data_IF_927771393785
#
_entry.id   IF_927771393785
#
_cell.length_a   1.000
_cell.length_b   1.000
_cell.length_c   1.000
_cell.angle_alpha   90.00
_cell.angle_beta   90.00
_cell.angle_gamma   90.00
#
_symmetry.space_group_name_H-M   'P 1'
#
loop_
_entity.id
_entity.type
_entity.pdbx_description
1 polymer ?
#
# COMPACT_ATOMS: atom_id res chain seq x y z
N UNK A 1 -6.93 28.61 -19.85
CA UNK A 1 -8.17 27.28 -20.72
C UNK A 1 -7.35 27.90 -22.04
N UNK A 2 -7.03 27.48 -23.21
CA UNK A 2 -6.70 27.13 -24.28
C UNK A 2 -6.53 25.92 -24.82
N UNK A 3 -7.04 25.47 -25.69
CA UNK A 3 -7.70 25.46 -27.08
C UNK A 3 -6.46 24.93 -27.98
N UNK A 4 -6.34 23.49 -28.62
CA UNK A 4 -6.50 23.26 -29.67
C UNK A 4 -7.38 21.86 -30.45
N UNK A 5 -8.29 22.29 -31.39
CA UNK A 5 -9.15 21.63 -31.91
C UNK A 5 -10.68 20.79 -30.80
N UNK A 6 -11.27 21.57 -30.38
CA UNK A 6 -12.86 21.60 -30.18
C UNK A 6 -13.14 19.70 -29.92
N UNK A 7 -12.21 19.24 -29.71
CA UNK A 7 -12.77 18.17 -28.93
C UNK A 7 -12.38 17.47 -27.33
N UNK A 8 -12.50 18.49 -26.57
CA UNK A 8 -12.95 17.97 -25.23
C UNK A 8 -13.96 17.61 -24.27
N UNK A 9 -15.09 17.20 -25.31
CA UNK A 9 -16.33 16.71 -24.79
C UNK A 9 -16.51 15.52 -25.84
N UNK A 10 -16.09 14.45 -26.71
CA UNK A 10 -16.53 12.83 -26.48
C UNK A 10 -15.83 12.02 -26.19
N UNK A 11 -14.99 12.25 -24.98
CA UNK A 11 -14.14 11.23 -24.89
C UNK A 11 -14.96 10.66 -23.54
N UNK A 12 -15.98 10.36 -22.70
CA UNK A 12 -16.84 9.84 -22.07
C UNK A 12 -17.34 8.58 -22.75
N UNK A 13 -17.82 8.61 -24.49
CA UNK A 13 -18.16 7.54 -25.21
C UNK A 13 -16.97 6.53 -26.18
N UNK A 14 -15.95 7.24 -25.85
CA UNK A 14 -14.59 6.92 -26.42
C UNK A 14 -13.71 5.74 -25.04
N UNK A 15 -13.80 6.29 -23.98
CA UNK A 15 -13.40 5.68 -22.78
C UNK A 15 -14.51 4.30 -22.95
N UNK A 16 -15.62 4.70 -22.60
CA UNK A 16 -16.41 3.35 -22.46
C UNK A 16 -16.07 2.64 -23.55
N UNK A 17 -16.11 2.90 -24.76
CA UNK A 17 -15.84 1.90 -25.83
C UNK A 17 -14.01 1.00 -25.37
N UNK A 18 -13.44 2.21 -25.25
CA UNK A 18 -12.23 1.25 -24.40
C UNK A 18 -12.70 0.32 -23.81
N UNK A 19 -13.32 0.39 -22.45
CA UNK A 19 -13.42 -0.74 -21.87
C UNK A 19 -14.32 -1.60 -22.46
N UNK A 20 -15.18 -1.31 -22.85
CA UNK A 20 -16.35 -2.29 -23.51
C UNK A 20 -15.83 -3.05 -24.62
N UNK A 21 -14.35 -2.82 -25.29
CA UNK A 21 -13.54 -3.47 -25.89
C UNK A 21 -12.17 -4.10 -25.11
N UNK A 22 -11.95 -3.92 -24.03
CA UNK A 22 -11.08 -4.25 -23.73
C UNK A 22 -9.44 -3.80 -23.81
N UNK A 23 -9.27 -3.03 -24.62
CA UNK A 23 -8.33 -2.12 -25.19
C UNK A 23 -7.62 -1.37 -24.11
N UNK A 24 -7.93 -1.29 -23.62
CA UNK A 24 -7.86 0.27 -21.99
C UNK A 24 -6.04 -0.45 -21.62
N UNK A 25 -6.03 -1.31 -21.87
CA UNK A 25 -4.83 -2.20 -21.19
C UNK A 25 -3.33 -1.47 -22.10
N UNK A 26 -3.34 -1.55 -23.25
CA UNK A 26 -2.95 -1.27 -24.23
C UNK A 26 -2.06 -0.06 -24.31
N UNK A 27 -3.49 0.72 -24.22
CA UNK A 27 -3.40 2.64 -24.36
C UNK A 27 -2.99 3.23 -22.93
N UNK A 28 -3.55 2.91 -22.06
CA UNK A 28 -2.51 3.11 -20.72
C UNK A 28 -1.13 2.73 -20.50
N UNK A 29 -0.76 1.42 -20.96
CA UNK A 29 0.69 1.11 -21.20
C UNK A 29 1.21 1.92 -22.17
N UNK A 30 0.78 1.90 -23.42
CA UNK A 30 1.35 3.47 -24.07
C UNK A 30 1.59 4.68 -23.80
N UNK A 31 0.48 5.41 -22.75
CA UNK A 31 0.79 6.00 -22.10
C UNK A 31 1.62 6.66 -21.04
N UNK A 32 1.89 4.93 -20.00
CA UNK A 32 3.10 5.26 -19.26
C UNK A 32 4.18 5.16 -20.19
N UNK A 33 4.43 4.69 -21.10
CA UNK A 33 6.13 4.27 -22.17
C UNK A 33 6.06 6.29 -22.45
N UNK A 34 4.95 6.54 -22.59
CA UNK A 34 5.52 7.60 -23.64
C UNK A 34 5.17 9.22 -22.28
N UNK A 35 5.02 8.91 -21.53
CA UNK A 35 5.17 9.67 -20.00
C UNK A 35 6.51 9.36 -19.88
N UNK A 36 7.08 8.37 -19.65
CA UNK A 36 8.76 7.94 -19.32
C UNK A 36 9.33 8.32 -19.85
N UNK A 37 9.31 8.40 -21.09
CA UNK A 37 10.34 8.84 -22.76
C UNK A 37 10.31 9.87 -22.62
N UNK A 38 9.11 10.93 -22.61
CA UNK A 38 9.05 12.42 -23.05
C UNK A 38 8.94 12.98 -21.75
N UNK A 39 9.04 12.46 -20.71
CA UNK A 39 8.56 13.72 -19.47
C UNK A 39 7.05 14.46 -19.85
N UNK A 40 6.06 13.59 -20.77
CA UNK A 40 4.54 14.60 -21.05
C UNK A 40 3.61 13.32 -20.00
N UNK A 41 3.13 14.56 -19.04
CA UNK A 41 2.20 13.33 -17.91
C UNK A 41 0.73 13.58 -18.70
N UNK A 42 0.55 14.40 -20.01
CA UNK A 42 -0.62 14.78 -19.83
C UNK A 42 -2.07 13.55 -21.00
N UNK A 43 -1.37 12.40 -21.80
CA UNK A 43 -1.72 11.63 -22.01
C UNK A 43 -2.50 10.72 -21.34
N UNK A 44 -1.77 10.46 -20.00
CA UNK A 44 -2.02 9.43 -18.68
C UNK A 44 -3.06 9.56 -17.72
N UNK A 45 -2.44 11.56 -17.83
CA UNK A 45 -3.89 12.14 -16.97
C UNK A 45 -5.19 12.17 -17.39
N UNK A 46 -5.13 12.42 -18.98
CA UNK A 46 -6.43 12.25 -19.18
C UNK A 46 -6.65 11.24 -19.22
N UNK A 47 -6.02 10.16 -19.31
CA UNK A 47 -7.35 8.82 -19.41
C UNK A 47 -7.47 7.88 -18.47
N UNK A 48 -6.28 8.53 -17.24
CA UNK A 48 -6.93 8.42 -15.87
C UNK A 48 -7.60 8.80 -15.58
N UNK A 49 -7.65 10.14 -15.85
CA UNK A 49 -9.05 11.12 -15.26
C UNK A 49 -10.45 10.93 -15.85
N UNK A 50 -10.46 9.96 -17.22
CA UNK A 50 -11.26 9.76 -17.79
C UNK A 50 -12.02 8.40 -17.67
N UNK A 51 -11.09 7.65 -16.84
CA UNK A 51 -11.22 6.25 -16.63
C UNK A 51 -12.51 6.18 -15.07
N UNK A 52 -11.26 7.47 -14.05
CA UNK A 52 -12.62 7.58 -13.34
C UNK A 52 -13.63 8.55 -13.04
N UNK A 53 -13.88 8.79 -14.06
CA UNK A 53 -15.39 9.47 -14.63
C UNK A 53 -16.13 8.51 -14.43
N UNK A 54 -16.00 7.67 -14.55
CA UNK A 54 -17.41 6.40 -14.73
C UNK A 54 -16.94 5.62 -13.38
N UNK A 55 -16.64 6.10 -12.12
CA UNK A 55 -17.01 5.80 -11.24
C UNK A 55 -16.20 4.57 -10.72
N UNK A 56 -17.30 3.64 -9.95
CA UNK A 56 -16.03 2.09 -10.19
C UNK A 56 -15.86 1.36 -10.87
N UNK A 57 -16.09 1.11 -11.97
CA UNK A 57 -16.15 0.20 -13.44
C UNK A 57 -14.56 1.30 -13.65
N UNK A 58 -14.38 2.36 -13.46
CA UNK A 58 -13.00 3.04 -14.12
C UNK A 58 -12.29 2.83 -12.92
N UNK A 59 -12.43 3.30 -11.72
CA UNK A 59 -11.65 2.41 -10.55
C UNK A 59 -10.95 1.33 -10.95
N UNK A 60 -11.85 0.10 -10.73
CA UNK A 60 -11.75 -1.23 -11.21
C UNK A 60 -10.46 -1.27 -12.72
N UNK A 61 -11.45 -1.08 -13.92
CA UNK A 61 -10.57 -0.98 -14.93
C UNK A 61 -9.29 -0.05 -14.53
N UNK A 62 -8.99 0.85 -14.19
CA UNK A 62 -7.27 1.43 -13.83
C UNK A 62 -6.51 0.02 -13.13
N UNK A 63 -6.98 -0.43 -12.16
CA UNK A 63 -6.43 -1.24 -10.74
C UNK A 63 -6.17 -2.09 -12.03
N UNK A 64 -6.75 -3.20 -12.61
CA UNK A 64 -6.73 -3.96 -13.69
C UNK A 64 -5.32 -3.79 -14.37
N UNK A 65 -5.45 -2.44 -15.32
CA UNK A 65 -4.92 -1.89 -16.56
C UNK A 65 -3.44 -1.64 -15.33
N UNK A 66 -3.32 -1.15 -14.25
CA UNK A 66 -2.01 -1.33 -13.46
C UNK A 66 -1.27 -2.14 -12.73
N UNK A 67 -1.95 -3.45 -12.72
CA UNK A 67 -2.05 -5.04 -12.63
C UNK A 67 -1.00 -5.53 -13.82
N UNK A 68 -1.62 -5.31 -14.74
CA UNK A 68 -1.34 -6.00 -16.15
C UNK A 68 -0.02 -4.99 -16.45
N UNK A 69 0.07 -4.26 -16.39
CA UNK A 69 1.05 -3.22 -16.86
C UNK A 69 2.45 -3.86 -15.65
N UNK A 70 2.21 -4.03 -14.32
CA UNK A 70 3.18 -4.62 -13.60
C UNK A 70 3.59 -5.80 -13.67
N UNK A 71 2.62 -6.58 -14.43
CA UNK A 71 3.22 -8.41 -15.03
C UNK A 71 4.11 -7.77 -16.52
N UNK A 72 4.38 -6.78 -16.83
CA UNK A 72 5.11 -6.50 -18.13
C UNK A 72 6.21 -5.61 -17.25
N UNK A 73 6.00 -4.50 -17.59
CA UNK A 73 7.14 -4.07 -16.74
C UNK A 73 6.24 -3.14 -15.76
N UNK A 74 6.95 -2.61 -14.28
CA UNK A 74 6.02 -2.26 -13.28
C UNK A 74 6.77 -0.59 -13.27
N UNK A 75 6.05 0.30 -13.58
CA UNK A 75 6.31 1.87 -13.78
C UNK A 75 5.44 2.18 -12.73
N UNK A 76 5.99 3.33 -12.17
CA UNK A 76 4.85 4.17 -11.18
C UNK A 76 4.79 5.82 -11.50
N UNK A 77 5.20 6.00 -12.54
CA UNK A 77 4.67 7.49 -13.45
C UNK A 77 3.18 7.31 -13.18
N UNK A 78 2.17 6.03 -13.24
CA UNK A 78 0.97 6.25 -12.62
C UNK A 78 0.61 6.97 -11.54
N UNK A 79 1.24 6.55 -10.20
CA UNK A 79 1.36 7.16 -8.93
C UNK A 79 1.33 8.82 -9.24
N UNK A 80 2.61 9.21 -9.89
CA UNK A 80 3.34 10.71 -10.24
C UNK A 80 1.35 11.40 -10.59
N UNK A 81 1.26 10.84 -11.40
CA UNK A 81 0.00 11.28 -12.28
C UNK A 81 -1.07 11.71 -11.37
N UNK A 82 -1.90 10.24 -10.36
CA UNK A 82 -2.88 9.93 -9.26
C UNK A 82 -2.50 11.39 -8.41
N UNK A 83 -1.21 11.78 -7.98
CA UNK A 83 -1.03 13.03 -7.04
C UNK A 83 -0.82 14.54 -7.91
N UNK A 84 -1.14 14.35 -8.92
CA UNK A 84 -1.75 15.50 -9.58
C UNK A 84 -3.22 15.92 -9.59
N UNK A 85 -3.70 14.58 -9.54
CA UNK A 85 -5.69 14.17 -9.37
C UNK A 85 -5.55 14.62 -8.13
N UNK A 86 -5.03 15.13 -6.86
CA UNK A 86 -5.55 14.93 -5.75
C UNK A 86 -6.50 16.24 -5.29
N UNK A 87 -7.76 15.25 -4.62
CA UNK A 87 -8.84 15.71 -4.05
C UNK A 87 -9.68 15.62 -5.70
N UNK A 88 -10.11 15.08 -6.55
CA UNK A 88 -10.34 14.14 -7.68
C UNK A 88 -10.62 12.95 -7.34
N UNK A 89 -9.64 12.34 -7.03
CA UNK A 89 -9.36 10.95 -7.11
C UNK A 89 -9.63 10.12 -5.50
N UNK A 90 -10.23 9.14 -5.53
CA UNK A 90 -10.05 8.55 -3.87
C UNK A 90 -9.18 7.48 -4.23
N UNK A 91 -7.95 7.90 -4.02
CA UNK A 91 -7.01 6.64 -3.70
C UNK A 91 -7.27 5.86 -2.87
N UNK A 92 -8.07 5.93 -1.58
CA UNK A 92 -8.35 5.00 -0.83
C UNK A 92 -8.84 3.86 -1.81
N UNK A 93 -10.40 4.28 -2.53
CA UNK A 93 -10.87 3.19 -3.25
C UNK A 93 -10.24 2.77 -4.42
N UNK A 94 -9.18 3.80 -4.97
CA UNK A 94 -8.05 2.86 -6.00
C UNK A 94 -7.02 1.39 -5.36
N UNK A 95 -6.67 1.77 -4.01
CA UNK A 95 -5.97 0.81 -3.18
C UNK A 95 -6.70 -0.05 -3.00
N UNK A 96 -8.26 -0.47 -2.22
CA UNK A 96 -9.22 -1.11 -2.19
C UNK A 96 -8.98 -2.16 -3.65
N UNK A 97 -9.62 -1.72 -5.21
CA UNK A 97 -9.21 -2.45 -6.15
C UNK A 97 -8.33 -3.14 -6.31
N UNK A 98 -7.17 -2.52 -6.25
CA UNK A 98 -5.31 -3.10 -6.61
C UNK A 98 -5.41 -3.81 -5.42
N UNK A 99 -5.92 -3.86 -4.01
CA UNK A 99 -6.03 -4.93 -3.11
C UNK A 99 -6.91 -6.54 -4.00
N UNK A 100 -7.78 -6.13 -4.51
CA UNK A 100 -9.26 -6.96 -4.22
C UNK A 100 -8.49 -7.88 -5.33
N UNK A 101 -7.35 -7.08 -6.52
CA UNK A 101 -7.13 -7.79 -7.86
C UNK A 101 -5.57 -8.29 -8.17
N UNK A 102 -4.69 -7.82 -7.21
CA UNK A 102 -3.85 -7.87 -6.96
C UNK A 102 -3.37 -9.55 -6.64
N UNK A 103 -2.69 -10.28 -7.41
CA UNK A 103 -2.49 -11.90 -6.95
C UNK A 103 -0.99 -11.60 -6.85
N UNK A 104 -0.15 -10.94 -5.82
CA UNK A 104 0.99 -10.52 -5.40
C UNK A 104 1.74 -10.02 -6.68
N UNK A 105 1.70 -9.46 -7.60
CA UNK A 105 2.19 -9.01 -9.11
C UNK A 105 2.85 -7.22 -8.39
N UNK A 106 1.97 -6.54 -7.75
CA UNK A 106 2.74 -5.47 -6.79
C UNK A 106 3.53 -5.63 -6.00
N UNK A 107 4.68 -4.93 -5.79
CA UNK A 107 5.79 -5.02 -4.73
C UNK A 107 5.16 -4.03 -3.64
N UNK A 108 5.90 -4.25 -2.46
CA UNK A 108 5.75 -3.76 -1.95
C UNK A 108 6.31 -2.29 -1.54
N UNK A 109 7.17 -1.64 -2.78
CA UNK A 109 7.96 -0.71 -2.89
C UNK A 109 6.45 0.52 -3.57
N UNK A 110 5.87 -0.31 -4.87
CA UNK A 110 4.76 0.34 -5.40
C UNK A 110 3.64 0.88 -4.28
N UNK A 111 3.24 -0.09 -3.64
CA UNK A 111 2.27 0.58 -2.33
C UNK A 111 2.72 1.28 -1.51
N UNK A 112 4.35 1.39 -1.30
CA UNK A 112 4.94 2.20 0.08
C UNK A 112 4.60 3.56 -0.62
N UNK A 113 4.79 4.04 -2.14
CA UNK A 113 4.40 5.51 -3.43
C UNK A 113 3.17 5.53 -3.19
N UNK A 114 2.42 4.66 -3.38
CA UNK A 114 1.33 5.11 -3.21
C UNK A 114 0.42 4.93 -1.84
N UNK A 115 1.22 4.35 -0.62
CA UNK A 115 0.44 5.36 0.38
C UNK A 115 1.02 6.26 0.91
N UNK A 116 2.11 7.03 0.74
CA UNK A 116 2.92 8.47 1.07
C UNK A 116 1.80 9.35 0.26
N UNK A 117 1.42 9.05 -1.21
CA UNK A 117 0.27 10.03 -1.17
C UNK A 117 -1.01 10.23 -0.16
N UNK A 118 -1.26 9.39 0.61
CA UNK A 118 -2.60 9.45 1.22
C UNK A 118 -2.44 10.58 2.40
N UNK A 119 -3.72 11.01 3.16
CA UNK A 119 -3.71 11.41 4.01
C UNK A 119 -3.81 10.57 5.69
N UNK A 120 -3.65 10.79 6.26
CA UNK A 120 -3.18 10.16 7.94
C UNK A 120 -4.92 9.54 8.40
N UNK A 121 -6.05 10.10 7.69
CA UNK A 121 -7.12 9.89 7.45
C UNK A 121 -7.30 8.48 6.51
N UNK A 122 -6.91 8.86 5.63
CA UNK A 122 -6.90 7.24 4.71
C UNK A 122 -6.25 5.93 5.26
N UNK A 123 -4.91 6.74 5.59
CA UNK A 123 -4.36 5.68 5.88
C UNK A 123 -5.12 4.47 6.82
N UNK A 124 -5.63 5.29 8.14
CA UNK A 124 -6.78 4.39 9.12
C UNK A 124 -7.76 4.18 8.44
N UNK A 125 -8.40 4.06 7.56
CA UNK A 125 -9.60 4.05 6.77
C UNK A 125 -9.33 2.75 6.16
N UNK A 126 -7.75 2.71 5.32
CA UNK A 126 -7.39 1.62 4.62
C UNK A 126 -6.84 0.40 5.44
N UNK A 127 -6.36 1.08 6.72
CA UNK A 127 -6.30 0.00 7.81
C UNK A 127 -7.08 -1.03 8.07
N UNK A 128 -8.32 -0.45 8.64
CA UNK A 128 -9.65 -1.07 8.66
C UNK A 128 -10.79 -1.54 7.92
N UNK A 129 -10.49 -1.57 6.37
CA UNK A 129 -10.67 -2.16 5.49
C UNK A 129 -10.83 -3.84 5.89
N UNK A 130 -11.78 -4.32 5.77
CA UNK A 130 -11.85 -6.05 5.75
C UNK A 130 -12.11 -6.91 4.80
N UNK A 131 -10.93 -6.14 3.98
CA UNK A 131 -9.98 -6.81 2.74
C UNK A 131 -9.07 -7.73 3.28
N UNK A 132 -8.72 -8.68 2.39
CA UNK A 132 -7.52 -9.49 2.36
C UNK A 132 -6.29 -8.56 2.49
N UNK A 133 -5.46 -8.57 2.66
CA UNK A 133 -4.42 -7.69 3.07
C UNK A 133 -3.09 -8.34 2.48
N UNK A 134 -2.88 -8.36 1.06
CA UNK A 134 -1.67 -9.17 0.93
C UNK A 134 -0.54 -8.77 1.53
N UNK A 135 0.75 -9.92 1.24
CA UNK A 135 1.90 -9.95 2.05
C UNK A 135 2.99 -7.90 1.78
N UNK A 136 2.68 -8.13 0.30
CA UNK A 136 3.53 -6.84 0.23
C UNK A 136 2.59 -5.34 0.46
N UNK A 137 1.26 -5.09 0.56
CA UNK A 137 1.06 -4.29 1.11
C UNK A 137 0.82 -4.25 2.56
N UNK A 138 0.72 -5.22 3.22
CA UNK A 138 1.22 -5.32 4.76
C UNK A 138 2.85 -4.53 4.93
N UNK A 139 3.45 -5.07 4.19
CA UNK A 139 4.85 -4.62 4.26
C UNK A 139 5.06 -3.12 4.02
N UNK A 140 4.67 -2.81 2.76
CA UNK A 140 4.46 -1.47 2.82
C UNK A 140 3.72 -0.52 3.65
N UNK A 141 2.45 -0.95 4.37
CA UNK A 141 1.57 0.08 5.01
C UNK A 141 2.15 -0.01 6.46
N UNK A 142 3.64 -0.99 7.20
CA UNK A 142 4.00 -0.99 8.32
C UNK A 142 4.48 0.06 7.82
N UNK A 143 5.64 -0.03 6.96
CA UNK A 143 6.81 0.51 6.74
C UNK A 143 6.80 2.50 6.76
N UNK A 144 5.16 2.26 6.08
CA UNK A 144 4.65 3.92 5.58
C UNK A 144 4.09 4.53 7.15
N UNK A 145 3.31 3.58 7.98
CA UNK A 145 2.65 4.07 9.10
C UNK A 145 3.59 4.37 10.14
N UNK A 146 4.62 3.85 10.36
CA UNK A 146 5.58 3.68 11.75
C UNK A 146 7.05 4.91 11.04
N UNK A 147 6.62 5.59 10.03
CA UNK A 147 7.37 6.41 9.35
C UNK A 147 7.39 7.48 9.20
N UNK A 148 5.88 7.67 8.83
CA UNK A 148 4.89 9.16 8.80
C UNK A 148 5.24 9.70 10.00
N UNK A 149 5.92 10.76 10.47
CA UNK A 149 5.93 11.61 11.47
C UNK A 149 4.65 12.63 11.53
N UNK A 150 4.24 12.85 10.48
CA UNK A 150 3.01 13.66 10.61
C UNK A 150 1.82 12.81 11.01
N UNK A 151 1.73 11.80 11.29
CA UNK A 151 0.58 10.95 11.43
C UNK A 151 0.50 10.71 13.10
N UNK A 152 -0.53 10.78 13.41
CA UNK A 152 -0.63 10.78 15.01
C UNK A 152 -0.41 9.23 15.21
N UNK A 153 -0.55 8.89 16.72
CA UNK A 153 -0.39 7.50 17.53
C UNK A 153 -1.42 6.57 16.80
N UNK A 154 -2.66 6.97 16.11
CA UNK A 154 -3.52 5.51 15.73
C UNK A 154 -2.99 4.77 14.73
N UNK A 155 -2.53 6.23 13.49
CA UNK A 155 -1.44 5.55 12.18
C UNK A 155 -0.36 4.58 12.32
N UNK A 156 0.45 4.77 13.69
CA UNK A 156 1.16 3.94 14.30
C UNK A 156 0.56 2.32 15.02
N UNK A 157 -0.27 3.01 15.86
CA UNK A 157 -0.99 1.35 16.35
C UNK A 157 -1.57 0.78 15.54
N UNK A 158 -2.40 1.11 14.18
CA UNK A 158 -2.97 0.67 13.37
C UNK A 158 -1.61 -0.39 12.38
N UNK A 159 -0.61 0.03 11.95
CA UNK A 159 0.29 -0.87 11.68
C UNK A 159 1.15 -1.48 12.69
N UNK A 160 1.30 -1.55 13.90
CA UNK A 160 1.60 -2.06 14.88
C UNK A 160 0.60 -3.37 14.97
N UNK A 161 -0.61 -3.38 14.67
CA UNK A 161 -1.78 -3.94 14.74
C UNK A 161 -1.82 -5.09 13.30
N UNK A 162 -1.50 -4.54 12.48
CA UNK A 162 -1.19 -5.18 11.34
C UNK A 162 -0.35 -6.27 11.20
N UNK A 163 1.02 -5.58 11.43
CA UNK A 163 2.30 -6.16 11.88
C UNK A 163 2.43 -7.77 12.66
N UNK A 164 1.31 -7.54 13.60
CA UNK A 164 0.94 -8.35 14.62
C UNK A 164 -0.11 -9.79 14.36
N UNK A 165 -0.70 -9.06 14.13
CA UNK A 165 -1.76 -10.03 12.89
C UNK A 165 -0.74 -11.08 11.83
N UNK A 166 -0.88 -10.40 10.95
CA UNK A 166 0.22 -10.39 10.00
C UNK A 166 1.20 -12.00 10.28
N UNK A 167 1.93 -11.80 11.55
CA UNK A 167 2.71 -12.66 12.16
C UNK A 167 2.32 -13.65 12.72
N UNK A 168 1.38 -13.76 13.33
CA UNK A 168 0.58 -14.58 13.91
C UNK A 168 -0.48 -15.41 13.16
N UNK A 169 -0.82 -15.07 11.87
CA UNK A 169 -1.78 -15.76 10.80
C UNK A 169 0.02 -15.98 9.78
N UNK A 170 0.62 -16.16 10.17
CA UNK A 170 2.07 -16.40 9.25
C UNK A 170 2.01 -16.15 7.73
N UNK A 171 1.15 -14.97 7.36
CA UNK A 171 1.52 -13.83 6.45
C UNK A 171 2.36 -13.55 6.20
N UNK A 172 3.16 -12.92 7.82
CA UNK A 172 4.48 -12.17 7.20
C UNK A 172 5.47 -13.53 7.79
N UNK A 173 6.82 -13.18 7.49
CA UNK A 173 7.90 -13.97 7.88
C UNK A 173 8.84 -12.83 8.84
N UNK A 174 9.46 -13.76 9.38
CA UNK A 174 10.43 -12.92 10.82
C UNK A 174 11.79 -11.79 9.79
N UNK A 175 11.84 -12.60 8.78
CA UNK A 175 13.30 -11.71 7.40
C UNK A 175 12.02 -10.63 6.87
N UNK A 176 10.67 -10.60 6.58
CA UNK A 176 9.74 -9.46 6.11
C UNK A 176 9.68 -8.34 7.18
N UNK A 177 9.59 -8.91 8.63
CA UNK A 177 9.71 -7.84 9.78
C UNK A 177 10.95 -7.28 10.05
N UNK A 178 12.20 -7.50 9.78
CA UNK A 178 13.27 -7.28 10.04
C UNK A 178 13.39 -5.83 8.59
N UNK A 179 12.99 -6.64 7.82
CA UNK A 179 13.15 -5.62 6.26
C UNK A 179 12.28 -4.09 6.21
N UNK A 180 10.95 -4.60 7.11
CA UNK A 180 9.91 -3.12 7.10
C UNK A 180 10.15 -2.43 7.77
N UNK A 181 10.61 -3.01 9.64
CA UNK A 181 11.35 -2.49 10.35
C UNK A 181 12.94 -1.84 10.27
N UNK A 182 13.85 -1.82 9.19
CA UNK A 182 14.70 -1.39 8.94
C UNK A 182 14.82 -0.20 8.87
N UNK A 183 15.46 1.01 9.29
CA UNK A 183 15.29 2.12 9.61
C UNK A 183 14.15 2.64 10.72
N UNK A 184 13.47 2.08 11.19
CA UNK A 184 12.68 2.44 12.00
C UNK A 184 13.19 2.00 13.62
N UNK A 185 13.18 3.00 14.34
CA UNK A 185 13.95 2.69 15.56
C UNK A 185 13.25 2.46 16.66
N UNK A 186 12.85 1.41 16.88
CA UNK A 186 11.69 0.37 17.72
C UNK A 186 12.07 -0.14 18.87
N UNK A 187 11.51 0.32 20.04
CA UNK A 187 12.23 -0.64 21.30
C UNK A 187 11.39 -0.65 22.23
N UNK A 188 10.96 -1.72 22.39
CA UNK A 188 9.81 -2.52 22.92
C UNK A 188 10.39 -2.81 24.54
N UNK A 189 9.58 -2.16 25.69
CA UNK A 189 10.23 -2.19 26.87
C UNK A 189 8.67 -3.78 27.69
N UNK A 190 9.33 -4.45 28.09
CA UNK A 190 8.36 -5.87 28.77
C UNK A 190 8.41 -5.11 30.57
N UNK A 191 7.38 -4.74 31.25
CA UNK A 191 7.11 -4.42 32.64
C UNK A 191 7.19 -6.01 33.26
N UNK A 192 7.38 -6.27 34.49
CA UNK A 192 7.76 -7.70 34.82
C UNK A 192 7.28 -7.39 36.53
N UNK A 193 6.06 -7.77 36.93
CA UNK A 193 6.09 -8.17 38.52
C UNK A 193 6.19 -9.80 38.71
N UNK A 194 7.06 -9.47 39.84
CA UNK A 194 7.13 -11.24 40.40
C UNK A 194 7.14 -12.22 39.60
N UNK A 195 8.30 -11.74 38.46
CA UNK A 195 8.70 -12.61 37.44
C UNK A 195 7.76 -12.85 35.73
N UNK A 196 6.69 -12.28 36.24
CA UNK A 196 5.86 -12.70 34.65
C UNK A 196 5.24 -11.34 34.30
N UNK A 197 5.22 -10.93 33.24
CA UNK A 197 5.32 -9.43 32.09
C UNK A 197 3.11 -9.19 32.43
N UNK A 198 3.76 -8.12 33.29
CA UNK A 198 2.74 -7.19 34.04
C UNK A 198 2.14 -6.19 32.59
N UNK A 199 3.19 -5.93 32.05
CA UNK A 199 2.44 -4.77 31.23
C UNK A 199 3.92 -4.60 29.95
N UNK A 200 3.46 -3.89 28.63
CA UNK A 200 4.23 -3.58 27.29
C UNK A 200 4.20 -2.00 27.01
N UNK A 201 5.17 -1.86 26.86
CA UNK A 201 5.58 -0.13 25.94
C UNK A 201 6.03 -0.15 25.14
N UNK A 202 5.64 0.33 24.05
CA UNK A 202 6.42 0.38 22.85
C UNK A 202 6.95 2.12 22.76
N UNK A 203 7.90 2.19 22.18
CA UNK A 203 8.36 3.16 21.59
C UNK A 203 9.00 2.98 20.19
N UNK A 204 9.12 4.13 19.30
CA UNK A 204 9.18 4.53 17.92
C UNK A 204 9.58 5.55 18.00
N UNK A 205 11.31 5.89 17.41
CA UNK A 205 12.06 6.92 17.35
C UNK A 205 11.85 7.81 18.86
N UNK A 206 11.93 7.08 20.05
CA UNK A 206 11.92 7.57 21.65
C UNK A 206 10.59 7.89 21.60
N UNK A 207 9.54 8.09 21.07
CA UNK A 207 8.51 8.27 21.38
C UNK A 207 7.33 7.21 22.29
N UNK A 208 6.78 7.07 23.39
CA UNK A 208 5.81 6.33 23.80
C UNK A 208 4.69 6.38 23.16
N UNK A 209 3.98 5.23 22.34
CA UNK A 209 3.03 4.96 21.66
C UNK A 209 2.01 4.81 22.74
N UNK A 210 1.06 5.00 22.02
CA UNK A 210 -0.34 4.50 23.04
C UNK A 210 -0.86 3.19 22.34
N UNK A 211 -0.49 2.08 22.78
CA UNK A 211 -1.36 1.32 22.37
C UNK A 211 -2.38 0.15 22.72
N UNK A 212 -3.61 0.48 21.63
CA UNK A 212 -4.31 -0.08 22.42
C UNK A 212 -4.54 -1.89 22.60
N UNK A 213 -5.71 -2.32 23.01
CA UNK A 213 -5.88 -3.90 23.28
C UNK A 213 -5.68 -4.48 22.34
N UNK A 214 -6.37 -3.75 20.69
CA UNK A 214 -5.97 -4.59 20.06
C UNK A 214 -4.53 -5.23 19.60
N UNK A 215 -3.74 -4.54 20.19
CA UNK A 215 -2.48 -5.18 19.40
C UNK A 215 -1.61 -6.27 20.35
N UNK A 216 -1.81 -7.10 19.89
CA UNK A 216 -1.05 -8.51 20.86
C UNK A 216 0.58 -8.86 20.64
N UNK A 217 1.07 -7.42 21.23
CA UNK A 217 2.98 -7.32 21.14
C UNK A 217 3.36 -8.84 21.95
N UNK A 218 2.43 -9.22 22.78
CA UNK A 218 3.70 -10.36 23.37
C UNK A 218 3.24 -11.64 22.86
N UNK A 219 1.95 -11.80 21.51
CA UNK A 219 1.86 -13.16 20.70
C UNK A 219 2.97 -12.87 19.38
N UNK A 220 2.76 -11.56 19.08
CA UNK A 220 3.74 -10.74 18.24
C UNK A 220 5.19 -11.27 18.39
N UNK A 221 5.84 -11.08 19.56
CA UNK A 221 6.88 -11.51 20.07
C UNK A 221 7.38 -13.05 19.71
N UNK A 222 6.08 -13.84 20.88
CA UNK A 222 6.38 -15.33 20.74
C UNK A 222 6.39 -15.90 18.82
N UNK A 223 6.15 -15.21 18.48
CA UNK A 223 5.84 -15.54 16.95
C UNK A 223 7.17 -15.48 15.76
N UNK A 224 7.04 -14.19 16.11
CA UNK A 224 8.98 -13.54 15.74
C UNK A 224 9.88 -14.41 16.59
N UNK A 225 10.15 -15.35 17.70
CA UNK A 225 11.09 -15.57 18.09
C UNK A 225 11.21 -17.45 17.50
N UNK A 226 9.91 -17.94 17.66
CA UNK A 226 9.37 -19.25 16.93
C UNK A 226 10.01 -19.54 15.46
N UNK A 227 9.91 -18.45 14.85
CA UNK A 227 10.42 -18.33 13.54
C UNK A 227 11.81 -17.95 13.53
N UNK A 228 12.59 -17.75 14.47
CA UNK A 228 14.13 -17.22 13.89
C UNK A 228 14.52 -17.92 14.33
N UNK A 229 14.26 -19.34 15.52
CA UNK A 229 14.53 -20.30 15.95
C UNK A 229 14.61 -21.41 15.21
N UNK A 230 12.98 -21.85 13.99
CA UNK A 230 13.30 -22.74 13.02
C UNK A 230 14.26 -22.51 12.00
N UNK A 231 14.24 -21.24 11.81
CA UNK A 231 15.14 -20.73 10.74
C UNK A 231 16.55 -21.31 11.05
N UNK A 232 16.98 -20.73 12.29
CA UNK A 232 18.60 -21.23 12.56
C UNK A 232 18.44 -22.75 12.87
N UNK A 233 17.71 -23.23 13.35
CA UNK A 233 17.85 -25.08 13.31
C UNK A 233 18.08 -25.59 11.90
N UNK A 234 17.37 -24.64 10.86
CA UNK A 234 17.62 -25.69 9.66
C UNK A 234 18.67 -25.47 8.68
N UNK A 235 19.33 -23.55 9.22
CA UNK A 235 20.62 -23.80 8.60
C UNK A 235 22.05 -24.64 9.06
N UNK A 236 21.91 -25.09 10.23
CA UNK A 236 22.70 -26.17 10.85
C UNK A 236 22.62 -27.58 10.12
N UNK A 237 21.08 -27.99 9.69
CA UNK A 237 20.79 -29.04 9.39
C UNK A 237 20.94 -29.34 7.52
N UNK A 238 21.84 -28.24 7.25
CA UNK A 238 22.13 -28.18 5.78
C UNK A 238 23.66 -27.83 5.14
#
# INVERSE_FOLDING_TARGET
>A
MIFSDGKLLKRGSEVRTLIDSGNVFDVFYKALEDFRRFRKPFKLLVLIGSLLDNGDLGYEVLANAVIRSCEVECFKEWIEVLTLLKGYVDIVKLTEYLLKQDRGVLSSQVYEELLKTLSCEDLVTLANTPLDKGREFIKAYVKVGLTVASCSDIVKTKALGLLSDALLNDVLKASDLREALRNVNIKIVLKRRFGEVSGVDIYINNEKINVTEDVNVIGMLKAYMLQEINSSVNSLAS
#
